data_IF_358554414876
#
_entry.id   IF_358554414876
#
_cell.length_a   1.000
_cell.length_b   1.000
_cell.length_c   1.000
_cell.angle_alpha   90.00
_cell.angle_beta   90.00
_cell.angle_gamma   90.00
#
_symmetry.space_group_name_H-M   'P 1'
#
loop_
_entity.id
_entity.type
_entity.pdbx_description
1 polymer ?
#
# COMPACT_ATOMS: atom_id res chain seq x y z
N UNK A 1 34.47 14.20 -17.33
CA UNK A 1 33.00 14.59 -18.17
C UNK A 1 32.22 13.83 -18.36
N UNK A 2 32.74 13.17 -19.76
CA UNK A 2 32.36 12.03 -20.91
C UNK A 2 31.20 10.93 -19.79
N UNK A 3 31.99 10.53 -19.26
CA UNK A 3 31.48 9.10 -17.97
C UNK A 3 30.66 9.85 -17.00
N UNK A 4 30.31 11.03 -16.33
CA UNK A 4 29.23 11.46 -15.55
C UNK A 4 28.25 11.49 -16.28
N UNK A 5 28.35 12.11 -17.82
CA UNK A 5 27.35 12.52 -18.19
C UNK A 5 26.69 11.35 -19.41
N UNK A 6 27.13 9.77 -19.15
CA UNK A 6 26.43 8.76 -19.48
C UNK A 6 25.64 8.27 -18.00
N UNK A 7 26.35 8.05 -16.82
CA UNK A 7 25.41 8.35 -15.44
C UNK A 7 24.24 8.85 -15.68
N UNK A 8 24.44 10.20 -15.67
CA UNK A 8 23.21 10.86 -15.73
C UNK A 8 22.44 10.60 -16.48
N UNK A 9 22.66 10.20 -17.66
CA UNK A 9 21.79 9.29 -18.64
C UNK A 9 21.18 8.68 -18.73
N UNK A 10 21.98 7.82 -18.02
CA UNK A 10 21.46 6.15 -17.52
C UNK A 10 20.28 6.24 -16.60
N UNK A 11 20.59 6.90 -15.21
CA UNK A 11 19.36 7.40 -14.19
C UNK A 11 18.38 7.68 -15.05
N UNK A 12 18.23 9.06 -16.23
CA UNK A 12 17.35 9.30 -16.48
C UNK A 12 16.31 7.94 -17.35
N UNK A 13 17.05 7.54 -17.77
CA UNK A 13 16.56 6.46 -18.73
C UNK A 13 15.81 4.99 -17.50
N UNK A 14 16.45 5.23 -16.53
CA UNK A 14 15.78 4.16 -15.58
C UNK A 14 14.50 4.86 -14.98
N UNK A 15 14.53 5.86 -14.79
CA UNK A 15 13.59 7.01 -14.14
C UNK A 15 12.38 7.12 -14.78
N UNK A 16 12.34 7.32 -16.29
CA UNK A 16 11.33 7.09 -17.34
C UNK A 16 11.16 6.02 -18.10
N UNK A 17 11.71 4.89 -17.76
CA UNK A 17 11.70 3.52 -18.07
C UNK A 17 10.72 3.14 -16.95
N UNK A 18 11.15 2.86 -15.79
CA UNK A 18 10.31 3.09 -14.25
C UNK A 18 9.09 3.14 -14.54
N UNK A 19 8.68 4.70 -14.96
CA UNK A 19 7.45 5.36 -15.01
C UNK A 19 6.67 4.56 -15.73
N UNK A 20 7.22 4.23 -17.07
CA UNK A 20 6.87 3.31 -18.12
C UNK A 20 6.16 2.57 -17.88
N UNK A 21 7.01 1.35 -17.28
CA UNK A 21 6.64 0.36 -16.60
C UNK A 21 5.64 0.38 -15.56
N UNK A 22 5.77 1.23 -14.97
CA UNK A 22 4.82 1.52 -13.69
C UNK A 22 3.02 1.55 -14.22
N UNK A 23 3.13 2.53 -15.40
CA UNK A 23 1.77 3.52 -16.26
C UNK A 23 1.37 1.89 -16.94
N UNK A 24 1.82 1.27 -17.58
CA UNK A 24 1.45 0.11 -18.44
C UNK A 24 1.12 -1.38 -17.32
N UNK A 25 1.74 -1.56 -16.36
CA UNK A 25 1.59 -2.35 -15.23
C UNK A 25 0.16 -2.19 -14.40
N UNK A 26 0.05 -0.91 -13.88
CA UNK A 26 -1.17 -0.91 -13.39
C UNK A 26 -2.26 -0.56 -14.23
N UNK A 27 -1.99 -0.66 -15.62
CA UNK A 27 -3.66 -0.41 -16.12
C UNK A 27 -3.52 -2.00 -16.67
N UNK A 28 -2.47 -2.90 -16.69
CA UNK A 28 -2.91 -4.71 -16.79
C UNK A 28 -3.24 -4.82 -15.29
N UNK A 29 -2.92 -4.64 -14.60
CA UNK A 29 -3.52 -5.28 -13.17
C UNK A 29 -4.68 -4.74 -12.75
N UNK A 30 -5.21 -3.49 -13.22
CA UNK A 30 -6.75 -2.86 -13.16
C UNK A 30 -7.33 -3.95 -13.64
N UNK A 31 -6.90 -3.63 -15.17
CA UNK A 31 -7.54 -4.59 -15.88
C UNK A 31 -7.93 -5.96 -15.44
N UNK A 32 -7.07 -6.60 -15.15
CA UNK A 32 -7.37 -7.89 -14.41
C UNK A 32 -8.46 -8.12 -13.38
N UNK A 33 -8.16 -6.39 -12.54
CA UNK A 33 -9.11 -6.58 -11.39
C UNK A 33 -10.44 -6.45 -11.55
N UNK A 34 -10.92 -5.44 -12.76
CA UNK A 34 -12.55 -5.85 -12.78
C UNK A 34 -12.63 -6.48 -13.80
N UNK A 35 -11.71 -7.24 -14.76
CA UNK A 35 -12.04 -8.26 -14.68
C UNK A 35 -12.67 -9.82 -14.12
N UNK A 36 -12.16 -10.00 -12.85
CA UNK A 36 -11.90 -10.60 -11.92
C UNK A 36 -13.06 -10.50 -11.36
N UNK A 37 -13.35 -9.20 -11.04
CA UNK A 37 -14.83 -8.49 -10.00
C UNK A 37 -16.18 -8.97 -10.75
N UNK A 38 -16.14 -8.44 -12.17
CA UNK A 38 -17.26 -9.23 -13.13
C UNK A 38 -17.84 -10.73 -12.73
N UNK A 39 -16.24 -11.52 -13.43
CA UNK A 39 -16.65 -12.62 -13.59
C UNK A 39 -16.65 -13.64 -11.87
N UNK A 40 -16.42 -13.25 -10.65
CA UNK A 40 -16.53 -13.66 -9.74
C UNK A 40 -18.05 -13.21 -8.95
N UNK A 41 -18.44 -12.35 -9.35
CA UNK A 41 -19.88 -11.14 -9.33
C UNK A 41 -19.64 -10.57 -7.33
N UNK A 42 -17.88 -10.21 -7.65
CA UNK A 42 -17.45 -9.70 -6.11
C UNK A 42 -17.14 -8.20 -6.36
N UNK A 43 -18.02 -7.46 -5.15
CA UNK A 43 -17.83 -6.08 -5.54
C UNK A 43 -16.36 -5.30 -5.90
N UNK A 44 -16.25 -4.38 -6.17
CA UNK A 44 -14.96 -4.11 -7.31
C UNK A 44 -13.93 -3.71 -5.82
N UNK A 45 -14.66 -2.91 -4.59
CA UNK A 45 -13.80 -2.55 -3.34
C UNK A 45 -13.40 -3.69 -2.92
N UNK A 46 -14.04 -4.35 -2.99
CA UNK A 46 -13.42 -6.22 -2.46
C UNK A 46 -12.16 -6.61 -3.06
N UNK A 47 -12.56 -6.90 -4.26
CA UNK A 47 -10.85 -6.74 -5.22
C UNK A 47 -10.16 -5.93 -4.90
N UNK A 48 -10.06 -4.65 -4.88
CA UNK A 48 -9.01 -3.87 -4.60
C UNK A 48 -8.83 -4.20 -3.12
N UNK A 49 -9.67 -4.42 -2.30
CA UNK A 49 -8.69 -5.23 -0.70
C UNK A 49 -7.93 -6.28 -0.87
N UNK A 50 -8.51 -7.13 -1.56
CA UNK A 50 -7.93 -8.93 -1.83
C UNK A 50 -6.83 -8.91 -2.77
N UNK A 51 -7.08 -8.73 -3.70
CA UNK A 51 -6.28 -9.33 -5.25
C UNK A 51 -5.17 -8.01 -5.69
N UNK A 52 -5.67 -6.58 -5.69
CA UNK A 52 -4.96 -5.69 -5.84
C UNK A 52 -4.05 -5.57 -5.12
N UNK A 53 -4.16 -5.11 -3.94
CA UNK A 53 -3.28 -5.48 -2.08
C UNK A 53 -2.53 -6.08 -2.23
N UNK A 54 -2.38 -7.44 -2.43
CA UNK A 54 -1.35 -8.65 -2.09
C UNK A 54 -0.78 -8.43 -3.35
N UNK A 55 -1.16 -7.97 -4.65
CA UNK A 55 -0.03 -7.47 -5.41
C UNK A 55 1.13 -6.68 -5.28
N UNK A 56 0.28 -5.80 -5.05
CA UNK A 56 1.29 -4.32 -4.58
C UNK A 56 2.09 -4.23 -2.94
N UNK A 57 1.41 -5.12 -1.90
CA UNK A 57 2.09 -5.62 -1.07
C UNK A 57 3.01 -6.52 -0.61
N UNK A 58 3.24 -7.23 -2.29
CA UNK A 58 4.27 -8.49 -2.29
C UNK A 58 5.57 -8.02 -2.10
N UNK A 59 5.89 -7.16 -2.66
CA UNK A 59 7.44 -6.02 -2.25
C UNK A 59 7.89 -6.41 -0.62
N UNK A 60 6.69 -5.40 0.15
CA UNK A 60 6.51 -5.69 1.55
C UNK A 60 7.44 -6.53 1.73
N UNK A 61 6.64 -7.50 1.51
CA UNK A 61 6.33 -9.25 2.40
C UNK A 61 8.06 -9.34 2.08
N UNK A 62 8.62 -9.56 0.90
CA UNK A 62 9.70 -10.09 0.35
C UNK A 62 11.14 -9.45 1.20
N UNK A 63 10.83 -7.46 1.09
CA UNK A 63 11.49 -6.78 1.88
C UNK A 63 11.85 -7.24 3.54
N UNK A 64 10.23 -7.54 3.84
CA UNK A 64 10.11 -7.58 5.76
C UNK A 64 11.02 -8.93 6.14
N UNK A 65 10.94 -9.93 4.65
CA UNK A 65 11.03 -10.90 5.63
C UNK A 65 12.59 -11.21 5.41
N UNK A 66 13.18 -10.50 4.29
CA UNK A 66 14.58 -10.51 4.04
C UNK A 66 15.32 -9.96 5.07
N UNK A 67 14.70 -8.61 5.58
CA UNK A 67 15.16 -7.91 6.88
C UNK A 67 15.20 -8.29 8.01
N UNK A 68 14.45 -9.39 8.82
CA UNK A 68 13.97 -10.02 9.97
C UNK A 68 14.94 -11.35 9.71
N UNK A 69 15.30 -11.84 8.56
CA UNK A 69 16.06 -13.21 8.84
C UNK A 69 17.75 -12.69 8.39
N UNK A 70 17.99 -11.17 8.13
CA UNK A 70 19.27 -11.03 8.30
C UNK A 70 19.54 -10.09 9.86
N UNK A 71 18.74 -10.22 10.50
CA UNK A 71 18.68 -9.32 11.97
C UNK A 71 18.16 -8.24 12.09
N UNK A 72 17.91 -7.80 10.93
CA UNK A 72 17.36 -6.15 11.42
C UNK A 72 16.20 -6.07 11.33
N UNK A 73 15.35 -6.76 12.36
CA UNK A 73 13.71 -6.41 12.74
C UNK A 73 13.45 -5.11 12.62
N UNK A 74 14.06 -4.13 13.09
CA UNK A 74 13.94 -3.02 13.03
C UNK A 74 13.32 -2.41 11.73
N UNK A 75 14.31 -3.06 10.32
CA UNK A 75 13.81 -2.55 9.35
C UNK A 75 12.63 -3.27 8.48
N UNK A 76 12.18 -4.43 8.92
CA UNK A 76 11.16 -5.24 8.72
C UNK A 76 9.53 -4.30 9.01
N UNK A 77 9.68 -3.83 10.91
CA UNK A 77 9.16 -3.78 11.46
C UNK A 77 8.69 -1.16 10.54
N UNK A 78 9.86 -1.09 10.72
CA UNK A 78 9.41 0.14 10.15
C UNK A 78 9.14 0.09 8.36
N UNK A 79 9.56 -1.09 7.75
CA UNK A 79 8.57 -0.76 6.41
C UNK A 79 7.57 -0.98 6.46
N UNK A 80 6.89 -1.90 7.41
CA UNK A 80 5.32 -1.59 7.67
C UNK A 80 4.54 -0.94 8.22
N UNK A 81 5.41 -0.36 9.19
CA UNK A 81 4.40 0.84 9.90
C UNK A 81 4.34 1.85 8.99
N UNK A 82 6.00 2.05 8.35
CA UNK A 82 6.27 3.55 7.40
C UNK A 82 5.26 3.50 6.15
N UNK A 83 5.24 2.05 5.52
CA UNK A 83 4.40 1.81 4.45
C UNK A 83 3.10 2.15 4.72
N UNK A 84 2.49 1.73 5.70
CA UNK A 84 1.04 2.13 6.55
C UNK A 84 0.51 3.53 6.27
N UNK A 85 1.71 4.08 6.95
CA UNK A 85 1.77 5.79 7.21
C UNK A 85 2.12 6.38 5.45
N UNK A 86 2.60 6.05 4.86
CA UNK A 86 2.36 6.36 3.63
C UNK A 86 1.23 5.87 2.71
N UNK A 87 0.84 4.76 2.74
CA UNK A 87 -0.09 4.52 1.85
C UNK A 87 -1.56 5.57 2.34
N UNK A 88 -1.33 5.68 3.65
CA UNK A 88 -2.70 6.67 3.64
C UNK A 88 -2.40 8.26 4.02
N UNK A 89 -1.33 8.12 4.70
CA UNK A 89 -1.18 9.65 4.46
C UNK A 89 -0.54 10.07 2.83
N UNK A 90 0.85 9.40 2.12
CA UNK A 90 0.90 10.11 0.91
C UNK A 90 0.28 9.56 -0.10
N UNK A 91 -0.08 8.15 -0.11
CA UNK A 91 -0.70 7.78 -1.41
C UNK A 91 -2.40 8.10 -1.65
N UNK A 92 -2.81 7.83 -0.33
CA UNK A 92 -4.35 8.50 -0.55
C UNK A 92 -4.73 9.97 -0.72
N UNK A 93 -3.68 10.53 0.04
CA UNK A 93 -3.56 12.10 -0.30
C UNK A 93 -3.35 12.35 -1.35
N UNK A 94 -2.09 12.16 -2.30
CA UNK A 94 -1.87 12.20 -3.73
C UNK A 94 -2.83 11.68 -4.35
N UNK A 95 -3.61 10.60 -4.23
CA UNK A 95 -4.74 9.87 -5.44
C UNK A 95 -6.31 11.15 -4.94
N UNK A 96 -6.30 11.64 -3.84
CA UNK A 96 -7.16 12.21 -3.70
C UNK A 96 -7.22 13.76 -4.74
N UNK A 97 -5.94 14.15 -5.12
CA UNK A 97 -6.31 15.17 -5.84
C UNK A 97 -6.47 15.19 -6.95
N UNK A 98 -6.31 13.55 -7.53
CA UNK A 98 -6.90 13.61 -9.04
C UNK A 98 -8.93 12.92 -9.26
N UNK A 99 -9.03 13.32 -7.74
CA UNK A 99 -10.45 12.79 -7.94
C UNK A 99 -10.88 12.26 -6.94
N UNK A 100 -12.08 13.07 -6.58
CA UNK A 100 -12.80 12.55 -4.77
C UNK A 100 -13.29 11.14 -5.44
N UNK A 101 -13.24 10.40 -4.50
CA UNK A 101 -13.92 9.21 -3.87
C UNK A 101 -15.16 8.82 -2.94
N UNK A 102 -16.27 8.34 -3.45
CA UNK A 102 -17.04 8.02 -2.71
C UNK A 102 -17.06 6.90 -2.28
N UNK A 103 -17.57 7.17 -0.53
CA UNK A 103 -17.01 5.47 0.22
C UNK A 103 -18.45 5.28 0.53
N UNK A 104 -18.22 3.63 0.07
CA UNK A 104 -19.55 2.79 0.69
C UNK A 104 -19.94 2.63 2.01
N UNK A 105 -20.76 2.32 2.14
CA UNK A 105 -21.37 1.92 3.74
C UNK A 105 -20.24 0.73 4.51
N UNK A 106 -19.98 -0.45 3.61
CA UNK A 106 -18.70 -1.18 4.08
C UNK A 106 -17.37 -0.82 4.83
N UNK A 107 -17.23 0.39 3.89
CA UNK A 107 -15.86 1.22 4.80
C UNK A 107 -15.86 1.31 6.08
N UNK A 108 -16.72 2.08 6.78
CA UNK A 108 -17.09 2.31 7.88
C UNK A 108 -17.57 0.81 8.86
N UNK A 109 -18.43 -0.09 8.04
CA UNK A 109 -18.81 -1.38 8.90
C UNK A 109 -17.57 -2.26 9.14
N UNK A 110 -16.71 -2.48 8.09
CA UNK A 110 -15.85 -3.56 8.37
C UNK A 110 -14.59 -3.00 7.86
N UNK A 111 -14.39 -2.47 7.10
CA UNK A 111 -12.80 -2.37 5.74
C UNK A 111 -12.01 -1.09 6.81
N UNK A 112 -12.48 0.07 7.18
CA UNK A 112 -11.73 0.85 8.16
C UNK A 112 -11.51 0.01 9.74
N UNK A 113 -12.78 -0.73 10.02
CA UNK A 113 -12.99 -0.99 11.61
C UNK A 113 -11.55 -2.30 11.55
N UNK A 114 -11.34 -3.26 10.63
CA UNK A 114 -10.89 -4.37 10.93
C UNK A 114 -9.36 -3.64 10.79
N UNK A 115 -8.83 -2.70 9.65
CA UNK A 115 -7.78 -2.43 9.78
C UNK A 115 -6.91 -1.48 10.89
N UNK A 116 -8.25 -0.71 11.86
CA UNK A 116 -7.60 -0.37 12.82
C UNK A 116 -8.07 -1.34 13.84
N UNK A 117 -8.21 -2.40 13.76
CA UNK A 117 -8.35 -3.25 14.77
C UNK A 117 -6.81 -3.89 14.97
N UNK A 118 -6.59 -4.07 13.37
CA UNK A 118 -4.99 -4.82 12.78
C UNK A 118 -3.73 -3.95 13.61
N UNK A 119 -4.04 -2.52 13.22
CA UNK A 119 -3.13 -1.58 13.91
C UNK A 119 -3.53 -1.86 15.15
N UNK A 120 -4.27 -1.48 15.97
CA UNK A 120 -4.55 -1.58 17.33
C UNK A 120 -3.71 -2.74 17.95
N UNK A 121 -4.01 -3.86 17.44
CA UNK A 121 -3.17 -5.53 17.75
C UNK A 121 -1.82 -5.44 17.88
N UNK A 122 -1.09 -5.04 16.80
CA UNK A 122 0.49 -4.51 16.38
C UNK A 122 0.66 -3.81 17.23
N UNK A 123 0.08 -2.77 18.00
CA UNK A 123 0.70 -1.90 19.02
C UNK A 123 0.19 -2.75 20.19
N UNK A 124 -0.83 -3.83 20.69
CA UNK A 124 -1.11 -4.57 21.92
C UNK A 124 0.07 -5.58 21.63
N UNK A 125 0.24 -6.00 20.71
CA UNK A 125 1.58 -7.16 20.75
C UNK A 125 3.28 -6.41 21.48
N UNK A 126 2.96 -5.52 20.60
CA UNK A 126 5.06 -4.86 20.57
C UNK A 126 4.97 -4.00 21.90
N UNK A 127 3.89 -3.81 22.72
CA UNK A 127 3.83 -2.92 24.04
C UNK A 127 4.24 -3.77 25.20
N UNK A 128 4.22 -5.25 25.20
CA UNK A 128 4.76 -5.73 26.02
C UNK A 128 6.22 -6.08 26.24
N UNK A 129 6.70 -7.19 25.12
CA UNK A 129 7.17 -8.00 25.10
C UNK A 129 8.45 -7.51 24.31
N UNK A 130 8.16 -6.27 23.35
CA UNK A 130 8.86 -5.32 22.26
C UNK A 130 9.02 -6.29 21.33
N UNK A 131 8.54 -7.45 21.10
CA UNK A 131 8.39 -8.11 19.91
C UNK A 131 7.29 -8.82 19.66
N UNK A 132 7.23 -9.37 18.60
CA UNK A 132 6.45 -10.17 17.76
C UNK A 132 6.86 -11.34 17.17
N UNK A 133 6.42 -12.65 18.23
CA UNK A 133 6.56 -13.86 18.23
C UNK A 133 5.72 -14.75 17.66
N UNK A 134 5.93 -16.04 16.98
CA UNK A 134 5.78 -16.61 16.03
C UNK A 134 4.17 -16.84 16.45
N UNK A 135 3.22 -17.19 17.92
CA UNK A 135 2.30 -17.45 17.89
C UNK A 135 1.04 -16.12 17.93
N UNK A 136 1.90 -15.14 18.10
CA UNK A 136 1.56 -13.79 17.28
C UNK A 136 1.35 -13.49 16.05
N UNK A 137 2.55 -13.98 15.89
CA UNK A 137 2.33 -14.62 13.49
C UNK A 137 1.11 -15.08 13.14
N UNK A 138 0.90 -16.09 13.74
CA UNK A 138 0.28 -17.45 13.80
C UNK A 138 -1.70 -16.48 13.86
N UNK A 139 -1.91 -15.51 14.77
CA UNK A 139 -2.79 -15.12 14.78
C UNK A 139 -3.42 -14.17 14.04
N UNK A 140 -2.33 -12.98 13.73
CA UNK A 140 -2.43 -12.10 12.79
C UNK A 140 -2.73 -12.14 11.32
N UNK A 141 -1.83 -13.61 10.91
CA UNK A 141 -2.16 -14.13 9.70
C UNK A 141 -3.68 -14.91 9.53
N UNK A 142 -3.85 -15.86 10.68
CA UNK A 142 -5.27 -15.58 10.40
C UNK A 142 -6.35 -15.04 10.38
N UNK A 143 -6.23 -14.16 11.01
CA UNK A 143 -7.50 -12.83 10.96
C UNK A 143 -7.20 -12.72 9.97
N UNK A 144 -6.46 -12.22 9.06
CA UNK A 144 -6.23 -12.17 7.78
C UNK A 144 -7.17 -13.09 6.52
N UNK A 145 -6.86 -14.54 7.10
CA UNK A 145 -7.55 -15.27 6.50
C UNK A 145 -9.46 -15.67 6.54
N UNK A 146 -9.64 -14.97 7.87
CA UNK A 146 -10.52 -14.92 8.50
C UNK A 146 -11.54 -13.80 7.65
N UNK A 147 -10.85 -12.29 7.61
CA UNK A 147 -10.95 -11.47 6.96
C UNK A 147 -11.58 -11.67 5.67
N UNK A 148 -10.73 -12.00 5.06
CA UNK A 148 -10.55 -12.40 3.27
C UNK A 148 -11.71 -13.56 2.94
N UNK A 149 -11.96 -14.32 3.43
CA UNK A 149 -13.24 -15.29 3.94
C UNK A 149 -14.42 -14.90 4.04
N UNK A 150 -14.82 -13.49 5.18
CA UNK A 150 -15.89 -12.79 5.47
C UNK A 150 -15.94 -11.95 4.05
N UNK A 151 -15.04 -11.05 3.77
CA UNK A 151 -15.01 -10.21 2.33
C UNK A 151 -15.96 -10.97 1.36
N UNK A 152 -14.84 -12.61 0.86
CA UNK A 152 -15.79 -12.76 0.03
C UNK A 152 -16.64 -14.08 0.40
N UNK A 153 -17.32 -13.93 1.30
CA UNK A 153 -18.79 -14.51 1.75
C UNK A 153 -20.16 -13.78 1.68
N UNK A 154 -19.89 -12.30 2.73
CA UNK A 154 -20.63 -11.68 3.01
C UNK A 154 -21.03 -10.14 2.63
N UNK A 155 -19.66 -9.81 1.76
CA UNK A 155 -20.22 -8.86 0.81
C UNK A 155 -19.98 -8.54 -0.51
N UNK A 156 -20.75 -9.93 -0.97
CA UNK A 156 -21.03 -10.23 -2.29
C UNK A 156 -22.44 -9.34 -2.76
N UNK A 157 -23.06 -8.89 -2.03
CA UNK A 157 -24.28 -7.64 -2.31
C UNK A 157 -24.44 -6.15 -2.51
N UNK A 158 -23.15 -5.98 -2.51
CA UNK A 158 -22.70 -4.32 -2.46
C UNK A 158 -22.52 -4.00 -4.51
N UNK A 159 -23.35 -3.66 -5.39
CA UNK A 159 -23.09 -3.08 -6.41
C UNK A 159 -23.61 -3.82 -7.77
N UNK A 160 -23.96 -3.99 -8.73
CA UNK A 160 -24.48 -3.98 -9.77
C UNK A 160 -24.48 -2.23 -10.55
N UNK A 161 -24.29 -1.53 -9.80
CA UNK A 161 -24.72 -0.56 -10.20
C UNK A 161 -23.79 0.64 -11.43
N UNK A 162 -22.33 0.13 -11.65
CA UNK A 162 -21.20 0.24 -12.60
C UNK A 162 -20.77 -0.43 -13.21
N UNK A 163 -21.48 -1.07 -14.36
CA UNK A 163 -20.80 -1.97 -15.18
C UNK A 163 -20.77 -1.17 -16.50
N UNK A 164 -19.60 -0.65 -17.02
CA UNK A 164 -19.10 -0.15 -17.94
C UNK A 164 -19.63 -1.45 -19.61
N UNK A 165 -20.62 -0.67 -19.72
CA UNK A 165 -21.59 -1.75 -20.74
C UNK A 165 -20.72 -2.17 -21.67
N UNK A 166 -19.88 -1.89 -22.39
CA UNK A 166 -18.45 -1.98 -23.59
C UNK A 166 -17.54 -3.13 -23.55
N UNK A 167 -17.28 -3.65 -22.09
CA UNK A 167 -16.08 -4.64 -21.66
C UNK A 167 -16.40 -6.06 -21.86
N UNK A 168 -16.04 -6.43 -23.02
CA UNK A 168 -16.25 -7.94 -23.42
C UNK A 168 -15.16 -9.31 -22.50
N UNK A 169 -15.65 -9.78 -21.53
CA UNK A 169 -15.42 -10.77 -20.60
C UNK A 169 -14.02 -11.43 -20.85
N UNK A 170 -12.99 -10.82 -19.92
CA UNK A 170 -11.86 -11.43 -20.57
C UNK A 170 -11.57 -13.16 -20.04
N UNK A 171 -11.04 -14.00 -20.74
CA UNK A 171 -10.54 -15.28 -20.14
C UNK A 171 -10.08 -15.32 -19.40
N UNK A 172 -9.97 -16.53 -18.80
CA UNK A 172 -9.53 -16.64 -17.39
C UNK A 172 -7.99 -16.78 -17.17
N UNK A 173 -7.67 -17.18 -18.34
CA UNK A 173 -6.03 -17.28 -18.76
C UNK A 173 -5.11 -15.73 -19.02
N UNK A 174 -6.19 -15.13 -19.41
CA UNK A 174 -5.75 -13.61 -19.48
C UNK A 174 -5.83 -12.59 -18.58
N UNK A 175 -6.80 -12.81 -17.72
CA UNK A 175 -6.95 -12.61 -16.09
C UNK A 175 -5.80 -13.00 -15.04
N UNK A 176 -5.47 -14.00 -15.42
CA UNK A 176 -4.79 -14.23 -14.50
C UNK A 176 -2.79 -13.88 -15.08
N UNK A 177 -3.21 -13.61 -16.29
CA UNK A 177 -1.82 -13.14 -16.90
C UNK A 177 -1.43 -11.66 -16.74
N UNK A 178 -2.31 -11.03 -17.09
CA UNK A 178 -2.72 -9.27 -16.71
C UNK A 178 -2.33 -9.44 -15.21
N UNK A 179 -2.37 -9.96 -14.42
CA UNK A 179 -2.47 -10.27 -13.06
C UNK A 179 -1.24 -10.03 -12.67
N UNK A 180 -0.41 -10.93 -12.99
CA UNK A 180 0.77 -11.59 -12.79
C UNK A 180 1.68 -10.21 -13.47
N UNK A 181 1.64 -10.19 -15.29
CA UNK A 181 2.23 -8.92 -15.59
C UNK A 181 2.59 -7.77 -14.90
N UNK A 182 1.25 -7.66 -14.44
CA UNK A 182 0.77 -6.47 -13.84
C UNK A 182 1.24 -5.96 -12.65
N UNK A 183 1.28 -7.11 -12.04
CA UNK A 183 1.72 -6.93 -10.45
C UNK A 183 3.82 -7.09 -10.73
N UNK A 184 4.08 -8.14 -11.37
CA UNK A 184 5.77 -7.83 -11.68
C UNK A 184 6.27 -6.59 -11.64
N UNK A 185 5.61 -6.20 -13.13
CA UNK A 185 5.90 -4.93 -13.68
C UNK A 185 5.45 -3.60 -12.96
N UNK A 186 4.51 -3.59 -11.82
CA UNK A 186 4.82 -2.77 -10.79
C UNK A 186 6.03 -2.99 -9.86
N UNK A 187 6.56 -3.71 -9.23
CA UNK A 187 7.37 -3.96 -8.42
C UNK A 187 8.43 -3.88 -9.36
N UNK A 188 9.00 -4.22 -10.39
CA UNK A 188 10.36 -4.04 -11.19
C UNK A 188 10.23 -2.70 -12.32
N UNK A 189 9.39 -1.72 -12.19
CA UNK A 189 9.22 -0.49 -12.31
C UNK A 189 9.08 0.41 -10.82
N UNK A 190 8.75 0.21 -10.00
CA UNK A 190 9.39 0.65 -9.19
C UNK A 190 10.66 0.43 -8.43
N UNK A 191 11.31 -0.56 -8.55
CA UNK A 191 12.41 -1.12 -8.60
C UNK A 191 13.60 -0.13 -9.14
N UNK A 192 13.35 0.36 -10.76
CA UNK A 192 13.92 0.85 -11.89
C UNK A 192 13.64 2.58 -11.01
N UNK A 193 12.84 3.05 -10.86
CA UNK A 193 12.73 4.53 -10.52
C UNK A 193 13.34 4.64 -9.10
N UNK A 194 13.29 3.60 -8.75
CA UNK A 194 14.03 3.42 -6.97
C UNK A 194 15.94 3.65 -7.59
N UNK A 195 16.09 3.55 -8.09
CA UNK A 195 17.27 3.03 -8.52
C UNK A 195 18.11 3.93 -8.87
N UNK A 196 16.91 4.36 -10.40
CA UNK A 196 17.42 5.95 -10.71
C UNK A 196 17.84 7.18 -9.76
N UNK A 197 16.72 7.24 -9.11
CA UNK A 197 16.18 8.49 -8.12
C UNK A 197 17.65 7.91 -7.01
N UNK A 198 17.64 7.44 -6.52
CA UNK A 198 18.47 7.00 -5.51
C UNK A 198 20.38 7.32 -6.27
N UNK A 199 20.37 6.83 -7.29
CA UNK A 199 21.89 7.20 -7.96
C UNK A 199 21.79 8.85 -7.99
N UNK A 200 21.08 9.33 -9.17
CA UNK A 200 20.93 10.88 -9.24
C UNK A 200 21.06 11.76 -7.63
N UNK A 201 20.65 11.18 -6.64
CA UNK A 201 20.32 12.26 -5.25
C UNK A 201 22.05 11.93 -4.85
N UNK A 202 22.72 10.48 -4.61
CA UNK A 202 24.13 10.62 -4.31
C UNK A 202 24.84 11.27 -5.35
N UNK A 203 24.47 11.47 -6.52
CA UNK A 203 25.14 12.31 -7.67
C UNK A 203 25.42 13.78 -7.61
N UNK A 204 24.26 14.37 -6.83
CA UNK A 204 23.91 16.15 -6.37
C UNK A 204 24.44 16.02 -4.84
N UNK A 205 25.47 14.47 -4.13
CA UNK A 205 25.67 14.95 -2.97
C UNK A 205 24.87 14.98 -1.94
N UNK A 206 23.08 14.28 -2.21
CA UNK A 206 22.33 13.86 -0.80
C UNK A 206 22.81 12.98 -0.37
N UNK A 207 22.99 13.50 1.31
CA UNK A 207 23.36 12.24 2.33
C UNK A 207 22.79 10.81 1.94
N UNK A 208 22.98 9.99 2.31
CA UNK A 208 22.63 8.36 2.22
C UNK A 208 21.13 8.07 3.22
N UNK A 209 21.29 8.97 4.28
CA UNK A 209 20.31 9.04 5.62
C UNK A 209 19.13 9.54 4.77
N UNK A 210 19.65 10.99 4.14
CA UNK A 210 18.54 11.12 3.26
C UNK A 210 17.67 10.46 2.50
N UNK A 211 18.10 9.73 1.28
CA UNK A 211 17.72 9.14 0.23
C UNK A 211 16.90 7.84 1.18
N UNK A 212 17.51 7.27 2.32
CA UNK A 212 17.17 6.16 2.91
C UNK A 212 15.49 5.95 2.87
N UNK A 213 16.08 7.40 4.03
CA UNK A 213 14.25 7.67 4.65
C UNK A 213 12.91 8.40 3.69
N UNK A 214 13.66 8.98 2.53
CA UNK A 214 12.55 9.81 1.82
C UNK A 214 12.43 8.60 0.46
N UNK A 215 13.92 8.34 -0.10
CA UNK A 215 13.34 7.84 -1.77
C UNK A 215 13.37 6.28 -1.37
N UNK A 216 13.66 5.35 -0.72
CA UNK A 216 13.43 4.07 -0.12
C UNK A 216 12.51 3.88 0.17
N UNK A 217 12.40 4.76 1.61
CA UNK A 217 10.68 4.46 2.34
C UNK A 217 9.93 4.59 1.08
N UNK A 218 9.55 5.75 0.63
CA UNK A 218 8.19 6.18 -0.39
C UNK A 218 7.95 4.62 -1.55
N UNK A 219 9.66 4.89 -2.06
CA UNK A 219 9.63 3.80 -2.95
C UNK A 219 8.70 1.98 -3.20
N UNK A 220 8.47 1.71 -2.05
CA UNK A 220 7.91 0.34 -1.91
C UNK A 220 6.75 0.90 -1.72
N UNK A 221 6.23 1.96 -1.25
CA UNK A 221 4.41 2.24 -1.83
C UNK A 221 4.46 2.89 -3.08
N UNK A 222 5.26 2.88 -4.20
CA UNK A 222 4.74 3.32 -5.32
C UNK A 222 4.15 2.41 -6.13
N UNK A 223 4.15 1.30 -6.16
CA UNK A 223 2.98 0.13 -6.88
C UNK A 223 1.66 1.15 -6.58
N UNK A 224 1.31 0.75 -4.85
CA UNK A 224 0.66 1.15 -4.33
C UNK A 224 0.05 2.31 -4.63
N UNK A 225 0.90 3.40 -4.98
CA UNK A 225 0.43 5.33 -6.09
C UNK A 225 0.13 5.02 -6.87
N UNK A 226 0.62 3.95 -7.73
CA UNK A 226 0.39 3.93 -9.60
C UNK A 226 -0.66 2.80 -9.48
N UNK A 227 -0.93 1.55 -9.14
CA UNK A 227 -2.14 1.48 -9.19
C UNK A 227 -3.62 2.22 -8.82
N UNK A 228 -3.32 3.15 -7.58
CA UNK A 228 -4.53 3.90 -6.84
C UNK A 228 -4.63 4.86 -8.01
N UNK A 229 -3.55 5.89 -8.57
CA UNK A 229 -3.91 6.66 -9.44
C UNK A 229 -4.18 6.50 -10.75
N UNK A 230 -4.33 5.07 -11.56
CA UNK A 230 -4.64 4.70 -12.17
C UNK A 230 -6.17 3.91 -12.27
N UNK A 231 -6.65 3.71 -11.08
CA UNK A 231 -7.81 3.15 -10.83
C UNK A 231 -8.72 4.26 -10.82
N UNK A 232 -8.03 6.04 -10.64
CA UNK A 232 -8.84 7.19 -10.21
C UNK A 232 -9.01 7.08 -11.59
N UNK A 233 -8.18 7.36 -12.45
CA UNK A 233 -8.39 8.54 -13.96
C UNK A 233 -9.24 7.38 -14.28
N UNK A 234 -9.23 5.75 -14.21
CA UNK A 234 -9.69 5.01 -14.98
C UNK A 234 -11.79 4.77 -14.19
N UNK A 235 -12.03 5.65 -13.73
CA UNK A 235 -12.66 5.89 -12.79
C UNK A 235 -13.18 4.62 -12.39
N UNK A 236 -12.59 3.82 -11.16
CA UNK A 236 -12.56 2.61 -10.77
C UNK A 236 -12.03 2.93 -9.05
N UNK A 237 -12.87 3.81 -8.60
CA UNK A 237 -12.17 4.50 -7.26
C UNK A 237 -12.36 4.05 -6.33
N UNK A 238 -13.04 2.18 -6.33
CA UNK A 238 -13.82 1.69 -5.22
C UNK A 238 -12.74 0.60 -4.92
N UNK A 239 -11.81 0.29 -6.08
CA UNK A 239 -10.88 -0.57 -6.27
C UNK A 239 -9.55 0.28 -5.54
N UNK A 240 -8.99 1.08 -6.23
CA UNK A 240 -8.45 2.57 -5.75
C UNK A 240 -8.56 2.49 -4.26
N UNK A 241 -9.42 2.71 -3.29
CA UNK A 241 -9.62 3.03 -2.13
C UNK A 241 -9.65 1.67 -1.40
N UNK A 242 -9.95 0.48 -1.85
CA UNK A 242 -9.91 -0.88 -1.18
C UNK A 242 -8.18 -1.17 -1.35
N UNK A 243 -7.89 -0.66 -2.74
CA UNK A 243 -6.52 -1.17 -2.50
C UNK A 243 -5.54 -0.63 -1.14
N UNK A 244 -5.93 0.61 -1.00
CA UNK A 244 -5.20 1.23 -0.12
C UNK A 244 -5.83 0.95 1.91
N UNK A 245 -6.83 0.72 1.78
CA UNK A 245 -7.39 0.11 3.02
C UNK A 245 -6.69 -1.76 3.30
N UNK A 246 -6.49 -2.16 1.63
CA UNK A 246 -6.68 -3.25 1.87
C UNK A 246 -4.93 -3.59 2.58
N UNK A 247 -3.79 -2.72 1.83
CA UNK A 247 -2.53 -2.83 1.93
C UNK A 247 -2.23 -2.56 3.13
N UNK A 248 -2.60 -1.52 3.82
CA UNK A 248 -2.61 -1.38 5.27
C UNK A 248 -2.71 -2.90 6.26
N UNK A 249 -4.12 -3.55 5.64
CA UNK A 249 -3.99 -4.87 6.41
C UNK A 249 -3.22 -5.70 6.19
N UNK A 250 -3.58 -6.01 4.79
CA UNK A 250 -2.24 -6.88 4.64
C UNK A 250 -0.92 -6.57 4.83
N UNK A 251 -0.49 -5.35 5.05
CA UNK A 251 1.18 -4.98 5.73
C UNK A 251 1.38 -5.70 7.46
N UNK A 252 0.31 -5.22 8.09
CA UNK A 252 0.28 -5.84 9.42
C UNK A 252 -0.22 -7.06 9.62
N UNK A 253 -0.99 -7.88 8.98
CA UNK A 253 -1.79 -8.91 8.86
C UNK A 253 -1.40 -10.17 8.08
N UNK A 254 -0.97 -9.71 6.87
CA UNK A 254 -0.02 -11.00 5.92
C UNK A 254 1.73 -10.84 6.24
N UNK A 255 2.24 -9.43 6.15
CA UNK A 255 3.81 -9.24 6.14
C UNK A 255 3.97 -9.20 7.63
N UNK A 256 3.87 -8.79 8.72
CA UNK A 256 4.28 -9.11 9.82
C UNK A 256 4.10 -10.24 10.37
N UNK A 257 2.99 -10.72 9.94
CA UNK A 257 1.92 -11.98 10.66
C UNK A 257 3.26 -13.54 9.77
N UNK A 258 3.49 -13.29 8.86
CA UNK A 258 4.30 -14.26 8.09
C UNK A 258 6.01 -14.23 8.75
N UNK A 259 6.17 -12.73 8.36
CA UNK A 259 7.59 -12.73 9.02
C UNK A 259 7.67 -13.10 10.31
N UNK A 260 6.80 -13.02 11.19
CA UNK A 260 6.94 -13.31 12.50
C UNK A 260 6.77 -14.52 12.97
N UNK A 261 6.23 -15.49 12.04
CA UNK A 261 5.94 -17.37 11.98
C UNK A 261 7.37 -17.27 11.52
N UNK A 262 8.36 -16.97 10.56
CA UNK A 262 9.45 -17.28 10.33
C UNK A 262 10.42 -17.16 11.61
N UNK A 263 10.55 -15.51 12.02
CA UNK A 263 11.95 -15.45 12.90
C UNK A 263 10.65 -14.29 13.85
N UNK A 264 10.95 -14.26 14.99
CA UNK A 264 10.78 -13.26 15.76
C UNK A 264 10.76 -11.88 14.85
N UNK A 265 10.20 -11.05 15.37
CA UNK A 265 10.33 -9.47 15.33
C UNK A 265 10.55 -8.37 16.78
N UNK A 266 11.63 -8.25 16.97
CA UNK A 266 12.05 -7.10 17.88
C UNK A 266 12.35 -6.05 17.25
N UNK A 267 11.73 -5.05 18.65
CA UNK A 267 11.96 -3.77 18.34
C UNK A 267 13.47 -3.37 19.08
N UNK A 268 14.26 -2.52 18.42
CA UNK A 268 15.67 -2.74 18.86
C UNK A 268 15.55 -0.92 19.20
N UNK A 269 15.18 -0.22 17.82
CA UNK A 269 14.57 1.19 18.23
C UNK A 269 13.25 1.48 18.78
N UNK A 270 13.38 1.86 20.08
CA UNK A 270 12.13 2.93 20.57
C UNK A 270 11.42 3.71 20.05
N UNK A 271 11.71 4.42 18.94
CA UNK A 271 10.93 5.29 18.00
C UNK A 271 9.84 4.81 17.27
N UNK A 272 10.21 3.96 16.72
CA UNK A 272 8.73 3.01 16.87
C UNK A 272 7.70 3.05 17.16
N UNK A 273 8.06 2.23 18.68
CA UNK A 273 6.93 2.40 19.36
C UNK A 273 6.61 4.11 20.02
N UNK A 274 7.38 4.59 20.30
CA UNK A 274 6.98 5.98 21.25
C UNK A 274 6.61 7.12 19.90
N UNK A 275 6.65 7.03 18.61
CA UNK A 275 6.31 8.03 17.62
C UNK A 275 5.68 7.05 16.55
N UNK A 276 6.69 6.44 15.79
CA UNK A 276 5.68 5.57 14.56
C UNK A 276 4.36 4.96 14.62
N UNK A 277 4.16 4.38 15.80
CA UNK A 277 2.69 3.99 15.66
C UNK A 277 2.07 4.68 16.20
N UNK A 278 2.33 5.61 17.10
CA UNK A 278 1.26 6.29 16.68
C UNK A 278 1.19 7.21 15.78
N UNK A 279 2.07 7.40 14.71
CA UNK A 279 1.61 8.60 13.78
C UNK A 279 1.10 7.46 12.50
N UNK A 280 1.16 6.14 12.22
CA UNK A 280 0.36 5.44 12.09
C UNK A 280 -1.53 5.35 12.29
N UNK A 281 -1.43 4.78 13.69
CA UNK A 281 -2.58 4.94 14.14
C UNK A 281 -3.35 6.40 14.21
N UNK A 282 -2.94 7.25 14.43
CA UNK A 282 -3.25 8.70 14.07
C UNK A 282 -3.80 9.34 12.45
N UNK A 283 -3.01 9.01 12.11
CA UNK A 283 -3.62 8.87 10.24
C UNK A 283 -4.08 8.03 10.07
N UNK A 284 -4.66 6.81 10.32
CA UNK A 284 -5.39 5.85 10.06
C UNK A 284 -6.89 6.28 10.49
N UNK A 285 -6.54 6.61 12.39
CA UNK A 285 -7.66 6.98 12.83
C UNK A 285 -8.86 8.48 11.92
N UNK A 286 -7.80 9.06 11.58
CA UNK A 286 -7.83 10.65 10.60
C UNK A 286 -8.89 10.54 9.57
N UNK A 287 -8.87 9.18 8.73
CA UNK A 287 -9.58 9.09 7.56
C UNK A 287 -10.90 8.49 8.07
N UNK A 288 -11.50 8.28 8.72
CA UNK A 288 -13.12 8.07 9.50
C UNK A 288 -13.83 9.40 9.45
N UNK A 289 -13.26 10.41 10.14
CA UNK A 289 -13.84 11.43 10.22
C UNK A 289 -13.75 12.30 9.13
N UNK A 290 -12.41 12.62 8.37
CA UNK A 290 -12.86 13.03 7.07
C UNK A 290 -13.41 12.45 6.00
N UNK A 291 -13.97 11.01 6.15
CA UNK A 291 -15.46 10.59 5.26
C UNK A 291 -16.76 11.11 5.84
N UNK A 292 -16.60 11.32 7.03
CA UNK A 292 -18.00 12.28 7.02
C UNK A 292 -18.26 13.60 6.82
N UNK A 293 -17.08 14.58 6.98
CA UNK A 293 -16.94 16.34 7.31
C UNK A 293 -15.97 16.45 5.92
N UNK A 294 -17.28 17.31 5.21
CA UNK A 294 -18.13 18.08 4.96
C UNK A 294 -19.14 17.24 4.44
N UNK A 295 -20.47 16.59 5.14
CA UNK A 295 -21.38 15.86 4.67
C UNK A 295 -21.23 15.11 3.16
N UNK A 296 -21.45 13.98 3.20
CA UNK A 296 -21.68 13.02 1.98
C UNK A 296 -20.91 11.49 1.44
N UNK A 297 -20.56 11.27 2.68
CA UNK A 297 -19.22 9.84 2.45
C UNK A 297 -18.60 9.55 1.46
N UNK A 298 -17.53 10.90 0.99
CA UNK A 298 -16.39 10.87 0.57
C UNK A 298 -15.74 11.83 0.62
N UNK A 299 -14.37 11.43 0.56
CA UNK A 299 -13.06 11.85 0.34
C UNK A 299 -12.62 13.01 -1.03
N UNK A 300 -12.25 14.02 -1.04
CA UNK A 300 -11.27 14.63 -1.80
C UNK A 300 -10.26 15.04 -1.80
N UNK A 301 -10.38 16.13 -2.89
CA UNK A 301 -8.56 17.13 -2.41
C UNK A 301 -8.23 17.73 -1.57
N UNK A 302 -9.47 18.65 -0.54
CA UNK A 302 -9.38 18.80 0.54
C UNK A 302 -8.60 17.84 1.59
N UNK A 303 -9.96 16.56 1.76
CA UNK A 303 -9.02 15.55 3.13
C UNK A 303 -7.42 15.38 2.40
N UNK A 304 -7.59 15.04 1.02
CA UNK A 304 -5.97 15.05 0.57
C UNK A 304 -4.93 16.03 1.13
N UNK A 305 -4.88 16.85 0.63
CA UNK A 305 -4.27 18.12 1.39
C UNK A 305 -3.69 18.08 3.20
N UNK A 306 -5.01 17.64 3.87
CA UNK A 306 -4.59 17.25 5.51
C UNK A 306 -4.01 16.09 5.45
N UNK A 307 -4.46 14.63 4.67
CA UNK A 307 -3.31 13.79 4.78
C UNK A 307 -2.12 14.53 4.73
N UNK A 308 -1.85 14.45 3.30
CA UNK A 308 -0.24 15.47 2.28
C UNK A 308 0.23 16.12 3.99
N UNK A 309 -0.37 16.99 4.65
CA UNK A 309 0.09 17.52 5.70
C UNK A 309 0.52 16.88 7.04
N UNK A 310 -0.65 16.09 7.13
CA UNK A 310 -0.13 15.22 8.29
C UNK A 310 1.41 14.42 7.86
N UNK A 311 1.15 13.85 6.63
CA UNK A 311 2.64 12.92 6.75
C UNK A 311 4.03 13.85 6.33
N UNK A 312 3.96 14.65 5.84
CA UNK A 312 4.94 15.50 5.93
C UNK A 312 5.21 16.30 7.14
N UNK A 313 4.26 16.09 8.40
CA UNK A 313 4.55 16.71 9.51
C UNK A 313 5.22 15.42 10.83
N UNK A 314 4.63 14.09 9.83
CA UNK A 314 5.59 13.12 10.10
C UNK A 314 6.75 12.92 10.01
N UNK A 315 7.50 13.25 8.50
CA UNK A 315 8.32 12.88 7.79
C UNK A 315 9.70 14.35 8.83
N UNK A 316 9.00 15.35 8.96
CA UNK A 316 9.68 16.43 9.42
C UNK A 316 10.26 15.98 10.67
N UNK A 317 9.20 15.79 11.44
CA UNK A 317 9.45 15.04 13.13
C UNK A 317 10.30 13.79 13.13
N UNK A 318 10.32 12.84 12.11
CA UNK A 318 10.90 11.64 12.49
C UNK A 318 12.62 11.79 11.92
N UNK A 319 12.91 12.74 11.03
CA UNK A 319 13.94 13.13 10.18
C UNK A 319 14.78 14.09 11.35
#
# INVERSE_FOLDING_TARGET
MYLRRKLELMNFLLIIGGLVVLIFSGNWLLKSAVALSLKLDIPKIVIGMTVVSFATSAPELIVSINAALSGSSDLALGNVIGSNIANLGLVLGITLLFGTMHVQKSFYKTDWPVMMIASGLLYFFLIGDKKIVQYEGIILFSLLVFFLVYLLRFQKTAVIDELPEDDEPLPLYKIVLFFVIGGVGLWGGSELLIQGATSLAIEFNVSERIIGVTIVSIGTSIPELAASIIAVLKKEKAISLGNLIGSNVFNILAVLGITSMITPVKVQDEGLLTNDIFWMLAISFAVLPLVFIPKGYRLNWKDGIILLGAYVTFIYLTI
#
